data_IF_705897615004
#
_entry.id   IF_705897615004
#
_cell.length_a   1.000
_cell.length_b   1.000
_cell.length_c   1.000
_cell.angle_alpha   90.00
_cell.angle_beta   90.00
_cell.angle_gamma   90.00
#
_symmetry.space_group_name_H-M   'P 1'
#
loop_
_entity.id
_entity.type
_entity.pdbx_description
1 polymer ?
#
# COMPACT_ATOMS: atom_id res chain seq x y z
N UNK A 1 20.37 3.40 -5.69
CA UNK A 1 19.70 4.01 -5.02
C UNK A 1 18.50 3.74 -5.14
N UNK A 2 17.30 3.50 -6.39
CA UNK A 2 16.43 2.77 -6.41
C UNK A 2 16.48 0.98 -6.00
N UNK A 3 17.22 0.25 -6.66
CA UNK A 3 17.48 -1.13 -6.81
C UNK A 3 17.60 -1.04 -5.02
N UNK A 4 18.39 -0.42 -4.73
CA UNK A 4 18.31 -1.05 -3.10
C UNK A 4 17.20 -0.58 -2.20
N UNK A 5 16.58 0.19 -2.67
CA UNK A 5 15.00 0.38 -2.22
C UNK A 5 14.08 -0.63 -2.49
N UNK A 6 14.39 -0.77 -3.29
CA UNK A 6 13.50 -2.21 -4.12
C UNK A 6 13.87 -3.49 -3.03
N UNK A 7 15.07 -3.78 -3.03
CA UNK A 7 15.30 -4.84 -2.09
C UNK A 7 14.81 -4.74 -0.42
N UNK A 8 15.17 -3.73 -0.09
CA UNK A 8 14.83 -3.35 1.09
C UNK A 8 13.09 -3.51 1.72
N UNK A 9 12.28 -3.44 0.51
CA UNK A 9 10.74 -3.49 0.66
C UNK A 9 11.05 -5.47 0.17
N UNK A 10 11.57 -5.53 -0.48
CA UNK A 10 11.70 -7.41 -0.08
C UNK A 10 11.95 -8.21 0.40
N UNK A 11 12.92 -8.24 1.11
CA UNK A 11 13.44 -8.10 2.59
C UNK A 11 12.79 -8.83 3.78
N UNK A 12 11.87 -8.16 4.09
CA UNK A 12 10.56 -8.78 4.89
C UNK A 12 9.73 -9.96 4.52
N UNK A 13 9.48 -10.28 3.12
CA UNK A 13 9.02 -11.52 2.55
C UNK A 13 9.78 -12.87 2.24
N UNK A 14 10.96 -12.91 2.38
CA UNK A 14 11.95 -13.17 1.82
C UNK A 14 11.67 -14.56 2.59
N UNK A 15 11.68 -14.65 3.85
CA UNK A 15 11.43 -15.80 4.86
C UNK A 15 9.84 -16.19 4.54
N UNK A 16 9.04 -15.83 4.16
CA UNK A 16 7.65 -16.27 3.42
C UNK A 16 7.44 -16.98 2.45
N UNK A 17 8.44 -16.04 1.39
CA UNK A 17 9.34 -16.90 -0.16
C UNK A 17 9.84 -18.38 0.01
N UNK A 18 10.62 -18.38 1.13
CA UNK A 18 11.33 -19.02 1.55
C UNK A 18 10.43 -20.40 2.35
N UNK A 19 9.79 -20.01 3.07
CA UNK A 19 8.73 -21.07 3.75
C UNK A 19 7.28 -21.34 3.56
N UNK A 20 7.04 -20.78 2.29
CA UNK A 20 5.58 -20.73 1.52
C UNK A 20 5.21 -22.44 1.47
N UNK A 21 6.21 -23.40 1.47
CA UNK A 21 6.29 -24.71 1.30
C UNK A 21 7.90 -25.25 2.14
N UNK A 22 7.72 -26.51 2.77
CA UNK A 22 8.92 -26.55 3.66
C UNK A 22 9.62 -27.36 2.30
N UNK A 23 10.42 -26.12 2.30
CA UNK A 23 11.85 -26.68 1.45
C UNK A 23 12.59 -28.22 2.75
N UNK A 24 12.23 -29.04 2.05
CA UNK A 24 12.66 -30.01 2.39
C UNK A 24 14.43 -29.83 2.37
N UNK A 25 15.18 -30.04 3.50
CA UNK A 25 16.60 -30.60 3.71
C UNK A 25 16.39 -31.73 2.90
N UNK A 26 17.05 -32.22 2.60
CA UNK A 26 17.66 -33.67 1.58
C UNK A 26 19.31 -33.29 1.08
N UNK A 27 19.66 -34.86 1.28
CA UNK A 27 21.13 -34.80 0.09
C UNK A 27 20.79 -34.21 -1.04
N UNK A 28 21.61 -33.22 -1.41
CA UNK A 28 21.73 -32.68 -2.68
C UNK A 28 23.52 -33.04 -2.96
N UNK A 29 23.49 -32.45 -4.36
CA UNK A 29 24.58 -32.06 -5.16
C UNK A 29 25.44 -30.90 -5.47
N UNK A 30 26.34 -30.34 -5.26
CA UNK A 30 27.07 -29.10 -5.33
C UNK A 30 27.67 -29.57 -6.26
N UNK A 31 27.10 -28.78 -7.51
CA UNK A 31 27.71 -28.47 -8.72
C UNK A 31 29.33 -27.26 -8.88
N UNK A 32 30.07 -27.73 -8.23
CA UNK A 32 31.05 -27.16 -8.27
C UNK A 32 31.54 -25.79 -9.21
N UNK A 33 31.46 -24.44 -8.84
CA UNK A 33 31.68 -23.44 -9.99
C UNK A 33 30.93 -23.29 -10.59
N UNK A 34 30.13 -21.82 -10.64
CA UNK A 34 29.17 -21.56 -12.14
C UNK A 34 29.49 -21.50 -13.64
N UNK A 35 31.11 -21.27 -13.55
CA UNK A 35 31.66 -20.64 -14.76
C UNK A 35 32.27 -21.98 -15.80
N UNK A 36 33.08 -22.90 -14.74
CA UNK A 36 33.60 -23.94 -14.74
C UNK A 36 32.58 -25.60 -14.93
N UNK A 37 31.57 -25.14 -14.51
CA UNK A 37 30.97 -26.63 -14.62
C UNK A 37 31.58 -27.92 -14.41
N UNK A 38 31.78 -28.00 -13.32
CA UNK A 38 32.87 -28.88 -12.29
C UNK A 38 33.64 -29.35 -13.35
N UNK A 39 34.23 -28.57 -13.89
CA UNK A 39 35.90 -28.89 -14.91
C UNK A 39 36.91 -27.79 -14.87
N UNK A 40 37.98 -28.04 -14.79
CA UNK A 40 39.20 -27.15 -14.67
C UNK A 40 40.35 -27.51 -15.58
N UNK A 41 41.33 -26.86 -15.72
CA UNK A 41 43.03 -27.13 -16.33
C UNK A 41 43.90 -27.51 -15.24
N UNK A 42 44.45 -28.74 -15.17
CA UNK A 42 45.56 -28.41 -14.03
C UNK A 42 46.74 -28.27 -14.50
N UNK A 43 47.94 -27.83 -13.71
CA UNK A 43 49.11 -27.16 -13.82
C UNK A 43 49.64 -27.97 -15.15
N UNK A 44 49.51 -29.09 -15.40
CA UNK A 44 49.80 -30.07 -16.69
C UNK A 44 48.90 -29.87 -17.68
N UNK A 45 48.26 -28.68 -17.94
CA UNK A 45 47.36 -28.55 -19.29
C UNK A 45 46.49 -29.83 -19.63
N UNK A 46 45.92 -30.62 -18.19
CA UNK A 46 44.95 -31.46 -18.31
C UNK A 46 43.39 -31.31 -17.86
N UNK A 47 42.79 -31.71 -18.72
CA UNK A 47 41.30 -31.36 -18.13
C UNK A 47 40.66 -32.01 -16.93
N UNK A 48 40.54 -31.30 -16.13
CA UNK A 48 39.83 -32.21 -14.75
C UNK A 48 38.77 -31.89 -14.34
N UNK A 49 37.91 -33.51 -14.15
CA UNK A 49 36.43 -32.78 -13.73
C UNK A 49 36.60 -33.06 -12.01
N UNK A 50 35.59 -31.95 -11.60
CA UNK A 50 35.59 -31.94 -9.99
C UNK A 50 34.38 -32.88 -9.89
N UNK A 51 34.04 -34.04 -8.85
CA UNK A 51 33.27 -34.75 -8.49
C UNK A 51 32.51 -33.79 -7.21
N UNK A 52 30.47 -33.46 -8.30
CA UNK A 52 29.49 -32.73 -7.11
C UNK A 52 30.03 -32.91 -5.80
N UNK A 53 30.28 -31.86 -5.02
CA UNK A 53 30.29 -32.33 -3.29
C UNK A 53 28.74 -32.52 -3.07
N UNK A 54 28.72 -33.62 -2.23
CA UNK A 54 27.26 -33.76 -1.67
C UNK A 54 27.54 -32.54 -0.19
N UNK A 55 26.01 -32.14 0.01
CA UNK A 55 25.34 -31.11 0.42
C UNK A 55 24.19 -31.47 1.28
N UNK A 56 23.56 -31.01 2.29
CA UNK A 56 22.68 -31.25 3.02
C UNK A 56 22.03 -29.90 2.63
N UNK A 57 20.88 -29.41 1.86
CA UNK A 57 20.22 -28.38 2.05
C UNK A 57 18.81 -28.21 1.11
N UNK A 58 18.15 -27.43 0.33
CA UNK A 58 16.98 -27.18 -0.32
C UNK A 58 17.41 -27.62 -1.79
N UNK A 59 16.73 -28.47 -2.28
CA UNK A 59 17.06 -29.37 -3.30
C UNK A 59 16.92 -28.12 -4.86
N UNK A 60 16.99 -27.08 -4.27
CA UNK A 60 16.19 -26.04 -5.56
C UNK A 60 17.50 -25.41 -5.80
N UNK A 61 18.48 -25.52 -4.32
CA UNK A 61 19.82 -25.17 -5.24
C UNK A 61 20.72 -25.87 -6.66
N UNK A 62 20.17 -26.81 -6.60
CA UNK A 62 20.78 -27.60 -8.00
C UNK A 62 20.28 -27.41 -9.24
N UNK A 63 19.08 -26.93 -9.20
CA UNK A 63 18.18 -27.08 -10.36
C UNK A 63 18.43 -25.77 -10.68
N UNK A 64 18.45 -24.00 -10.06
CA UNK A 64 18.36 -23.06 -10.45
C UNK A 64 18.81 -22.78 -11.79
N UNK A 65 20.64 -23.63 -12.25
CA UNK A 65 21.05 -23.30 -13.33
C UNK A 65 20.98 -24.38 -14.78
N UNK A 66 19.26 -25.20 -14.50
CA UNK A 66 19.12 -25.98 -15.58
C UNK A 66 18.61 -25.22 -15.87
N UNK A 67 18.37 -25.88 -17.46
CA UNK A 67 17.76 -25.29 -18.67
C UNK A 67 16.28 -25.70 -17.84
N UNK A 68 15.00 -24.50 -18.52
CA UNK A 68 14.29 -24.63 -17.84
C UNK A 68 13.28 -25.91 -18.62
N UNK A 69 13.48 -26.76 -19.54
CA UNK A 69 13.16 -27.96 -19.90
C UNK A 69 13.40 -29.07 -19.49
N UNK A 70 14.60 -29.32 -18.11
CA UNK A 70 14.85 -30.10 -17.70
C UNK A 70 14.67 -29.98 -16.34
N UNK A 71 14.16 -28.59 -15.96
CA UNK A 71 13.82 -28.85 -14.12
C UNK A 71 12.75 -29.51 -14.45
N UNK A 72 11.52 -29.52 -15.09
CA UNK A 72 10.18 -30.25 -14.58
C UNK A 72 10.52 -32.10 -14.90
N UNK A 73 11.35 -32.62 -15.77
CA UNK A 73 12.06 -34.16 -15.31
C UNK A 73 12.23 -34.72 -14.72
N UNK A 74 12.74 -33.73 -14.25
CA UNK A 74 14.17 -33.58 -12.60
C UNK A 74 13.24 -33.77 -11.46
N UNK A 75 11.96 -32.64 -11.11
CA UNK A 75 11.05 -32.66 -10.06
C UNK A 75 10.32 -33.82 -10.53
N UNK A 76 9.65 -34.34 -11.07
CA UNK A 76 9.21 -35.81 -11.33
C UNK A 76 10.21 -37.18 -11.59
N UNK A 77 11.29 -36.99 -11.59
CA UNK A 77 12.26 -37.75 -11.27
C UNK A 77 12.56 -38.15 -9.46
N UNK A 78 12.72 -36.79 -8.80
CA UNK A 78 12.85 -36.55 -7.40
C UNK A 78 11.88 -36.81 -7.07
N UNK A 79 10.29 -36.46 -7.13
CA UNK A 79 9.27 -36.65 -6.26
C UNK A 79 8.87 -35.46 -5.28
N UNK A 80 9.52 -34.05 -6.00
CA UNK A 80 9.09 -32.84 -5.48
C UNK A 80 8.23 -32.34 -6.12
N UNK A 81 7.69 -31.27 -5.16
CA UNK A 81 6.08 -30.39 -5.62
C UNK A 81 6.99 -29.32 -6.68
N UNK A 82 6.25 -28.91 -7.58
CA UNK A 82 6.65 -27.63 -8.23
C UNK A 82 6.17 -26.18 -8.02
N UNK A 83 5.14 -26.56 -6.70
CA UNK A 83 4.40 -25.61 -6.25
C UNK A 83 5.27 -24.31 -5.75
N UNK A 84 5.33 -23.12 -5.97
CA UNK A 84 6.01 -21.71 -5.41
C UNK A 84 7.44 -22.06 -6.20
N UNK A 85 8.05 -22.88 -7.08
CA UNK A 85 9.80 -22.68 -7.31
C UNK A 85 9.76 -21.81 -8.25
N UNK A 86 9.08 -21.43 -9.47
CA UNK A 86 9.20 -20.32 -9.92
C UNK A 86 9.73 -19.11 -8.77
N UNK A 87 8.79 -18.81 -7.91
CA UNK A 87 8.85 -18.14 -7.09
C UNK A 87 10.32 -17.87 -6.32
N UNK A 88 10.82 -18.84 -5.76
CA UNK A 88 12.49 -19.07 -5.39
C UNK A 88 13.44 -18.96 -6.22
N UNK A 89 13.02 -19.64 -7.94
CA UNK A 89 13.49 -19.07 -8.46
C UNK A 89 13.95 -17.60 -9.14
N UNK A 90 13.15 -17.53 -8.66
CA UNK A 90 13.03 -15.81 -9.27
C UNK A 90 14.52 -15.27 -7.78
N UNK A 91 13.89 -15.50 -6.86
CA UNK A 91 14.33 -15.16 -5.92
C UNK A 91 16.08 -15.01 -5.74
N UNK A 92 16.56 -16.83 -6.27
CA UNK A 92 17.55 -17.38 -6.22
C UNK A 92 18.26 -16.39 -7.73
N UNK A 93 17.18 -16.13 -8.49
CA UNK A 93 17.40 -15.37 -10.05
C UNK A 93 18.32 -14.34 -9.63
N UNK A 94 17.64 -13.19 -8.75
CA UNK A 94 17.94 -12.19 -8.14
C UNK A 94 19.05 -11.67 -7.03
N UNK A 95 19.68 -12.96 -6.48
CA UNK A 95 20.92 -12.95 -6.13
C UNK A 95 21.82 -12.53 -6.72
N UNK A 96 21.55 -13.79 -7.49
CA UNK A 96 23.06 -13.54 -8.81
C UNK A 96 22.92 -12.45 -9.30
N UNK A 97 21.41 -11.67 -9.95
CA UNK A 97 21.74 -10.03 -10.76
C UNK A 97 22.47 -9.19 -9.87
N UNK A 98 21.89 -9.13 -8.52
CA UNK A 98 22.62 -8.22 -7.86
C UNK A 98 23.91 -8.63 -7.44
N UNK A 99 24.01 -9.55 -7.39
CA UNK A 99 25.74 -9.87 -7.92
C UNK A 99 26.67 -9.31 -8.68
N UNK A 100 25.93 -9.31 -10.18
CA UNK A 100 26.48 -9.00 -11.10
C UNK A 100 26.35 -7.43 -11.59
N UNK A 101 25.74 -6.72 -10.57
CA UNK A 101 25.19 -5.79 -10.51
C UNK A 101 26.20 -4.77 -10.01
N UNK A 102 26.39 -5.41 -8.49
CA UNK A 102 27.84 -5.14 -7.92
C UNK A 102 29.08 -5.26 -8.46
N UNK A 103 29.40 -6.04 -9.17
CA UNK A 103 30.94 -6.90 -9.84
C UNK A 103 31.02 -6.14 -11.07
N UNK A 104 30.76 -4.85 -11.50
CA UNK A 104 31.07 -3.97 -12.65
C UNK A 104 30.12 -4.15 -14.04
N UNK A 105 29.13 -4.79 -13.78
CA UNK A 105 28.06 -4.64 -15.44
C UNK A 105 26.73 -3.82 -15.24
N UNK A 106 27.10 -2.95 -13.91
CA UNK A 106 25.82 -2.50 -13.53
C UNK A 106 24.70 -2.11 -14.36
N UNK A 107 24.96 -1.32 -15.94
CA UNK A 107 24.20 -0.71 -16.93
C UNK A 107 23.61 -2.31 -17.78
N UNK A 108 23.96 -2.96 -17.82
CA UNK A 108 23.63 -4.48 -18.64
C UNK A 108 22.66 -5.02 -17.78
N UNK A 109 22.70 -5.37 -16.40
CA UNK A 109 22.11 -5.97 -15.72
C UNK A 109 20.74 -5.57 -14.94
N UNK A 110 20.75 -4.05 -14.82
CA UNK A 110 19.91 -3.43 -14.31
C UNK A 110 18.44 -3.50 -14.69
N UNK A 111 18.10 -3.32 -16.15
CA UNK A 111 16.85 -3.84 -16.29
C UNK A 111 15.94 -4.86 -15.78
N UNK A 112 17.05 -5.92 -16.03
CA UNK A 112 16.20 -7.78 -16.00
C UNK A 112 16.72 -7.85 -14.45
N UNK A 113 17.26 -6.95 -13.50
CA UNK A 113 17.17 -7.01 -12.08
C UNK A 113 16.38 -6.58 -11.09
N UNK A 114 15.95 -4.75 -11.92
CA UNK A 114 14.52 -4.38 -11.53
C UNK A 114 13.02 -5.66 -12.06
N UNK A 115 13.23 -5.89 -13.41
CA UNK A 115 11.91 -6.66 -14.04
C UNK A 115 11.72 -8.06 -12.31
N UNK A 116 12.99 -8.79 -12.27
CA UNK A 116 12.96 -9.45 -11.27
C UNK A 116 12.34 -9.29 -10.08
N UNK A 117 13.10 -8.13 -9.41
CA UNK A 117 12.78 -7.51 -7.98
C UNK A 117 11.08 -7.18 -8.57
N UNK A 118 10.35 -6.67 -9.97
CA UNK A 118 9.33 -6.65 -9.94
C UNK A 118 8.18 -7.30 -9.81
N UNK A 119 8.58 -8.65 -10.36
CA UNK A 119 7.72 -9.85 -10.04
C UNK A 119 7.75 -10.32 -9.01
N UNK A 120 8.45 -10.23 -8.09
CA UNK A 120 9.25 -10.72 -6.49
C UNK A 120 8.18 -9.89 -5.54
N UNK A 121 8.19 -8.93 -5.65
CA UNK A 121 7.24 -7.71 -5.07
C UNK A 121 6.05 -7.63 -5.61
N UNK A 122 5.59 -7.98 -6.87
CA UNK A 122 4.05 -8.08 -7.07
C UNK A 122 3.38 -9.31 -6.48
N UNK A 123 4.19 -10.68 -6.79
CA UNK A 123 3.51 -11.86 -5.62
C UNK A 123 3.36 -11.08 -4.58
N UNK A 124 4.34 -10.32 -3.98
CA UNK A 124 4.00 -10.49 -2.32
C UNK A 124 2.76 -9.16 -1.94
N UNK A 125 2.34 -8.89 -2.86
CA UNK A 125 1.15 -7.88 -2.69
C UNK A 125 2.04 -6.29 -2.38
N UNK A 126 3.83 -6.43 -2.75
CA UNK A 126 4.12 -5.36 -1.86
C UNK A 126 4.80 -4.48 -3.07
N UNK A 127 4.60 -4.56 -4.27
CA UNK A 127 4.81 -4.02 -5.58
C UNK A 127 3.72 -2.75 -5.36
N UNK A 128 4.67 -1.24 -5.34
CA UNK A 128 4.05 -0.22 -5.17
C UNK A 128 5.31 0.80 -6.48
N UNK A 129 5.09 1.53 -7.36
CA UNK A 129 6.02 2.42 -8.07
C UNK A 129 7.43 2.51 -7.55
N UNK A 130 8.40 2.71 -7.96
CA UNK A 130 9.51 2.68 -7.85
C UNK A 130 10.03 4.24 -7.42
N UNK A 131 9.02 4.93 -7.46
CA UNK A 131 8.92 6.49 -7.22
C UNK A 131 8.50 6.57 -5.93
N UNK A 132 8.17 5.60 -4.99
CA UNK A 132 7.65 5.66 -3.54
C UNK A 132 8.69 5.35 -2.99
N UNK A 133 9.50 6.35 -1.50
CA UNK A 133 10.84 6.20 -1.49
C UNK A 133 10.96 5.61 0.06
N UNK A 134 9.54 5.38 0.73
CA UNK A 134 9.64 4.62 1.71
C UNK A 134 9.81 3.14 1.00
N UNK A 135 10.25 2.00 1.91
CA UNK A 135 9.53 0.56 2.55
C UNK A 135 8.34 0.96 2.92
N UNK A 136 7.57 0.28 1.63
CA UNK A 136 5.90 -0.54 2.13
C UNK A 136 6.58 -2.07 2.50
N UNK A 137 7.26 -2.53 3.20
CA UNK A 137 7.43 -3.35 4.19
C UNK A 137 6.07 -3.36 4.55
N UNK A 138 5.90 -4.88 5.56
CA UNK A 138 4.71 -4.30 6.33
C UNK A 138 4.70 -3.49 7.17
N UNK A 139 4.41 -1.68 7.01
CA UNK A 139 3.70 -1.14 7.53
C UNK A 139 2.65 -2.12 8.07
N UNK A 140 2.04 -3.02 8.95
CA UNK A 140 0.80 -3.03 9.29
C UNK A 140 -0.28 -1.69 9.83
N UNK A 141 -1.13 -1.65 8.70
CA UNK A 141 -2.41 -0.43 9.33
C UNK A 141 -1.47 0.28 10.20
N UNK A 142 -1.32 -0.26 11.54
CA UNK A 142 -1.03 0.47 12.50
C UNK A 142 0.54 1.24 13.17
N UNK A 143 1.66 1.05 12.00
CA UNK A 143 2.59 1.22 12.27
C UNK A 143 2.99 2.82 12.38
N UNK A 144 1.55 3.85 12.27
CA UNK A 144 1.86 5.06 12.14
C UNK A 144 0.97 5.64 13.34
N UNK A 145 0.69 4.80 14.39
CA UNK A 145 -0.29 5.10 15.39
C UNK A 145 0.67 5.41 16.55
N UNK A 146 0.77 6.47 16.68
CA UNK A 146 1.50 7.20 17.73
C UNK A 146 1.20 6.35 19.49
N UNK A 147 2.21 6.35 20.22
CA UNK A 147 2.07 5.18 21.10
C UNK A 147 0.99 6.63 21.94
N UNK A 148 0.17 6.18 22.82
CA UNK A 148 -0.81 7.40 23.50
C UNK A 148 0.60 7.89 24.68
N UNK A 149 0.42 9.15 25.09
CA UNK A 149 1.34 10.04 25.99
C UNK A 149 0.89 9.38 27.23
N UNK A 150 -0.23 9.44 27.81
CA UNK A 150 -0.38 8.96 29.32
C UNK A 150 -1.68 8.16 29.04
N UNK A 151 -1.49 7.35 30.26
CA UNK A 151 -2.85 6.43 30.61
C UNK A 151 -3.99 7.87 31.42
N UNK A 152 -2.86 8.32 32.18
CA UNK A 152 -4.06 9.45 32.99
C UNK A 152 -4.21 11.12 32.17
N UNK A 153 -3.47 10.96 30.74
CA UNK A 153 -4.02 12.15 29.80
C UNK A 153 -4.91 12.58 30.41
N UNK A 154 -5.07 14.30 30.61
CA UNK A 154 -6.82 14.57 30.69
C UNK A 154 -7.43 14.76 29.14
N UNK A 155 -6.63 14.11 28.10
CA UNK A 155 -7.14 14.23 26.29
C UNK A 155 -7.37 12.91 26.01
N UNK A 156 -8.68 13.06 25.57
CA UNK A 156 -9.14 12.01 24.86
C UNK A 156 -8.35 11.15 23.62
N UNK A 157 -8.27 10.26 23.86
CA UNK A 157 -7.15 9.94 22.25
C UNK A 157 -7.94 9.21 21.67
N UNK A 158 -7.72 9.44 20.52
CA UNK A 158 -8.27 9.56 18.70
C UNK A 158 -7.79 8.72 17.87
N UNK A 159 -8.17 8.06 16.85
CA UNK A 159 -7.89 7.59 15.89
C UNK A 159 -9.21 8.03 15.13
N UNK A 160 -8.43 8.39 13.59
CA UNK A 160 -9.28 8.96 12.45
C UNK A 160 -9.53 7.73 11.91
N UNK A 161 -10.82 7.91 11.23
CA UNK A 161 -10.98 6.91 9.89
C UNK A 161 -11.76 8.00 8.38
N UNK A 162 -11.53 7.95 7.75
CA UNK A 162 -11.70 8.93 6.39
C UNK A 162 -11.79 7.92 5.18
N UNK A 163 -13.36 7.50 5.08
CA UNK A 163 -14.29 6.91 4.17
C UNK A 163 -13.89 7.74 2.76
N UNK A 164 -13.68 7.34 1.67
CA UNK A 164 -13.55 8.32 0.17
C UNK A 164 -13.58 7.12 -0.95
N UNK A 165 -13.92 7.60 -1.98
CA UNK A 165 -13.49 7.04 -3.53
C UNK A 165 -12.45 6.90 -3.36
N UNK A 166 -11.49 7.94 -3.42
CA UNK A 166 -9.94 8.44 -3.67
C UNK A 166 -10.00 7.65 -4.93
N UNK A 167 -10.85 8.13 -6.53
CA UNK A 167 -10.65 7.81 -7.94
C UNK A 167 -10.44 8.79 -8.99
N UNK A 168 -9.50 9.83 -8.67
CA UNK A 168 -8.31 9.76 -7.87
C UNK A 168 -8.32 10.13 -6.39
N UNK A 169 -7.04 10.06 -5.73
CA UNK A 169 -7.02 11.18 -4.47
C UNK A 169 -6.44 12.31 -5.15
N UNK A 170 -6.74 13.78 -4.71
CA UNK A 170 -6.19 14.78 -4.42
C UNK A 170 -5.74 15.29 -3.34
N UNK A 171 -5.51 16.80 -3.45
CA UNK A 171 -4.74 17.20 -2.06
C UNK A 171 -5.79 17.68 -1.18
N UNK A 172 -7.52 17.97 -1.92
CA UNK A 172 -8.14 18.24 -0.75
C UNK A 172 -8.20 17.64 0.51
N UNK A 173 -8.61 16.04 -0.19
CA UNK A 173 -8.61 14.60 0.88
C UNK A 173 -7.66 15.24 2.16
N UNK A 174 -6.37 15.15 1.64
CA UNK A 174 -5.05 15.26 2.58
C UNK A 174 -5.48 16.77 3.53
N UNK A 175 -5.94 17.72 3.37
CA UNK A 175 -5.83 18.92 3.79
C UNK A 175 -7.03 18.99 4.70
N UNK A 176 -8.13 18.27 4.56
CA UNK A 176 -10.02 18.03 5.22
C UNK A 176 -9.25 17.19 6.24
N UNK A 177 -8.30 15.87 6.49
CA UNK A 177 -7.85 15.22 7.64
C UNK A 177 -6.78 16.02 8.09
N UNK A 178 -6.00 16.44 7.89
CA UNK A 178 -5.59 17.78 8.32
C UNK A 178 -6.02 18.72 9.03
N UNK A 179 -7.02 19.60 8.61
CA UNK A 179 -8.23 20.53 9.12
C UNK A 179 -9.47 19.68 9.95
N UNK A 180 -9.66 18.62 9.85
CA UNK A 180 -10.27 18.22 11.04
C UNK A 180 -9.87 17.38 12.29
N UNK A 181 -8.36 16.94 12.07
CA UNK A 181 -7.47 16.56 12.96
C UNK A 181 -6.98 17.84 14.43
N UNK A 182 -6.71 18.78 13.61
CA UNK A 182 -6.40 19.65 14.18
C UNK A 182 -7.68 20.85 15.42
N UNK A 183 -8.67 20.73 14.19
CA UNK A 183 -9.89 21.37 14.97
C UNK A 183 -10.57 20.16 15.82
N UNK A 184 -9.90 18.60 16.73
CA UNK A 184 -10.16 18.04 17.24
C UNK A 184 -9.37 17.78 18.39
N UNK A 185 -8.03 18.38 17.81
CA UNK A 185 -6.73 18.47 18.69
C UNK A 185 -7.19 19.69 20.10
N UNK A 186 -8.21 20.81 19.46
CA UNK A 186 -7.68 22.23 19.94
C UNK A 186 -9.36 22.01 20.35
N UNK A 187 -9.58 23.53 21.16
CA UNK A 187 -10.63 23.37 22.24
C UNK A 187 -11.63 23.66 21.44
N UNK A 188 -13.17 23.11 21.96
CA UNK A 188 -13.47 22.80 23.24
C UNK A 188 -13.39 20.92 22.88
N UNK A 189 -13.02 20.14 21.70
CA UNK A 189 -12.70 18.86 22.37
C UNK A 189 -11.71 18.38 22.70
N UNK A 190 -10.60 18.91 22.85
CA UNK A 190 -9.39 18.52 23.56
C UNK A 190 -8.69 17.12 23.12
N UNK A 191 -9.03 16.13 22.26
CA UNK A 191 -8.32 15.19 21.72
C UNK A 191 -6.69 14.90 21.63
N UNK A 192 -6.39 13.63 21.51
CA UNK A 192 -5.02 13.82 21.14
C UNK A 192 -4.78 13.03 19.90
N UNK A 193 -4.91 13.09 18.96
CA UNK A 193 -4.79 12.21 17.93
C UNK A 193 -3.60 11.10 17.28
N UNK A 194 -4.26 10.28 17.60
CA UNK A 194 -2.92 9.12 17.39
C UNK A 194 -2.28 8.39 16.24
N UNK A 195 -3.37 8.57 15.05
CA UNK A 195 -3.19 8.56 13.98
C UNK A 195 -4.17 8.62 13.06
N UNK A 196 -4.14 8.44 11.57
CA UNK A 196 -5.42 8.34 10.89
C UNK A 196 -5.38 7.61 9.80
N UNK A 197 -6.01 7.03 9.13
CA UNK A 197 -6.83 5.84 8.10
C UNK A 197 -7.26 6.24 6.65
N UNK A 198 -6.96 6.40 5.62
CA UNK A 198 -7.90 6.61 4.30
C UNK A 198 -8.19 5.22 4.07
N UNK A 199 -9.55 5.21 4.12
CA UNK A 199 -10.25 3.76 4.01
C UNK A 199 -10.93 3.53 2.46
N UNK A 200 -10.12 3.07 1.36
CA UNK A 200 -10.63 3.68 0.28
C UNK A 200 -11.72 1.70 -0.18
N UNK A 201 -13.05 2.37 -0.60
CA UNK A 201 -13.98 0.74 -0.59
C UNK A 201 -13.38 0.18 -1.62
N UNK A 202 -14.30 -0.78 -1.85
CA UNK A 202 -13.89 -1.68 -2.56
C UNK A 202 -14.24 -1.66 -4.38
N UNK A 203 -13.42 -2.25 -5.21
CA UNK A 203 -14.01 -1.77 -6.71
C UNK A 203 -15.28 -2.31 -6.84
N UNK A 204 -15.74 -3.08 -6.24
CA UNK A 204 -16.84 -3.79 -6.32
C UNK A 204 -18.15 -2.66 -6.00
N UNK A 205 -18.36 -1.64 -4.86
CA UNK A 205 -18.65 -0.68 -4.31
C UNK A 205 -18.66 0.59 -5.27
N UNK A 206 -17.40 0.81 -5.29
CA UNK A 206 -16.55 1.98 -6.66
C UNK A 206 -17.82 1.38 -7.93
N UNK A 207 -17.85 0.73 -8.39
CA UNK A 207 -18.33 0.30 -9.87
C UNK A 207 -20.14 0.64 -9.67
N UNK A 208 -20.83 0.76 -8.48
CA UNK A 208 -22.00 0.49 -8.19
C UNK A 208 -22.12 2.09 -8.18
N UNK A 209 -21.23 3.20 -8.03
CA UNK A 209 -21.35 4.27 -7.49
C UNK A 209 -21.02 5.26 -8.77
N UNK A 210 -19.83 4.73 -9.33
CA UNK A 210 -19.17 5.78 -10.78
C UNK A 210 -19.06 5.12 -11.95
N UNK A 211 -19.78 3.96 -11.94
CA UNK A 211 -20.08 3.06 -13.51
C UNK A 211 -18.52 2.72 -13.71
N UNK A 212 -18.36 2.75 -15.01
CA UNK A 212 -16.98 1.78 -15.44
C UNK A 212 -16.03 3.14 -15.48
N UNK A 213 -16.57 4.19 -15.33
CA UNK A 213 -15.08 5.36 -14.79
C UNK A 213 -14.49 5.17 -13.34
N UNK A 214 -14.04 4.10 -12.77
CA UNK A 214 -13.37 3.74 -11.89
C UNK A 214 -11.89 3.24 -12.06
N UNK A 215 -11.18 3.73 -11.46
CA UNK A 215 -9.96 3.58 -10.88
C UNK A 215 -9.80 1.78 -10.47
N UNK A 216 -9.17 0.90 -10.63
CA UNK A 216 -8.63 -0.04 -10.41
C UNK A 216 -7.67 0.14 -9.09
N UNK A 217 -8.03 -1.12 -7.80
CA UNK A 217 -7.69 -0.89 -6.78
C UNK A 217 -6.37 -0.77 -6.62
N UNK A 218 -5.46 -1.08 -7.62
CA UNK A 218 -4.36 -1.66 -7.08
C UNK A 218 -3.69 -0.10 -7.72
N UNK A 219 -4.24 0.56 -8.69
CA UNK A 219 -3.99 2.16 -8.84
C UNK A 219 -4.39 3.12 -7.91
N UNK A 220 -5.74 2.96 -7.44
CA UNK A 220 -6.30 3.75 -6.21
C UNK A 220 -4.97 3.78 -5.03
N UNK A 221 -4.61 2.59 -5.13
CA UNK A 221 -4.15 2.40 -3.74
C UNK A 221 -2.56 2.78 -3.91
N UNK A 222 -1.82 2.87 -5.08
CA UNK A 222 -0.54 3.50 -5.41
C UNK A 222 -0.87 5.06 -4.70
N UNK A 223 -1.65 5.27 -5.60
CA UNK A 223 -1.92 7.14 -5.29
C UNK A 223 -2.16 7.16 -3.79
N UNK A 224 -2.71 6.49 -3.34
CA UNK A 224 -3.08 6.61 -1.61
C UNK A 224 -1.48 6.63 -1.20
N UNK A 225 -1.04 5.93 -1.02
CA UNK A 225 0.30 5.66 -0.58
C UNK A 225 1.38 6.47 -1.19
N UNK A 226 1.33 6.99 -2.31
CA UNK A 226 2.21 8.18 -2.83
C UNK A 226 1.87 9.55 -2.30
N UNK A 227 0.57 9.57 -2.47
CA UNK A 227 0.25 11.15 -1.59
C UNK A 227 0.11 10.98 -0.18
N UNK A 228 0.41 10.00 0.70
CA UNK A 228 0.34 9.64 2.23
C UNK A 228 2.03 9.74 2.97
N UNK A 229 2.43 9.68 1.58
CA UNK A 229 3.90 9.72 1.54
C UNK A 229 4.50 10.75 2.55
N UNK A 230 5.29 10.72 3.40
CA UNK A 230 5.79 11.81 4.39
C UNK A 230 4.55 12.45 5.49
N UNK A 231 3.48 12.33 5.42
CA UNK A 231 2.35 12.30 6.05
C UNK A 231 2.13 11.19 7.48
N UNK A 232 1.63 11.97 8.25
CA UNK A 232 0.96 10.95 9.71
C UNK A 232 -0.04 10.22 9.20
N UNK A 233 -0.29 10.54 7.85
CA UNK A 233 -1.36 9.29 7.62
C UNK A 233 -1.39 8.11 7.00
N UNK A 234 -2.07 7.13 7.26
CA UNK A 234 -2.35 5.29 6.61
C UNK A 234 -3.28 5.29 5.35
N UNK A 235 -3.26 4.86 4.84
CA UNK A 235 -3.88 4.09 3.76
C UNK A 235 -4.28 2.49 4.19
N UNK A 236 -6.25 2.65 4.60
CA UNK A 236 -6.26 0.74 4.38
C UNK A 236 -6.15 0.34 3.47
N UNK A 237 -5.40 -0.90 3.08
CA UNK A 237 -5.46 -1.99 2.11
C UNK A 237 -6.29 -3.02 2.11
N UNK A 238 -7.34 -3.26 3.06
CA UNK A 238 -7.67 -3.97 3.98
C UNK A 238 -9.48 -3.79 2.49
N UNK A 239 -9.68 -3.12 1.82
CA UNK A 239 -11.09 -2.90 1.22
C UNK A 239 -12.07 -2.91 1.59
N UNK A 240 -12.08 -3.03 3.35
CA UNK A 240 -13.59 -3.60 3.53
C UNK A 240 -14.34 -2.18 4.56
N UNK A 241 -15.28 -2.04 4.89
CA UNK A 241 -16.12 -0.57 5.01
C UNK A 241 -15.16 0.20 6.43
N UNK A 242 -15.41 1.30 6.63
CA UNK A 242 -15.23 1.98 7.76
C UNK A 242 -15.51 1.35 8.78
N UNK A 243 -16.43 0.44 9.33
CA UNK A 243 -16.57 0.09 10.92
C UNK A 243 -15.76 -1.24 11.12
N UNK A 244 -15.57 -1.93 9.87
CA UNK A 244 -14.78 -3.57 9.87
C UNK A 244 -13.41 -2.55 10.25
N UNK A 245 -12.33 -1.54 9.90
CA UNK A 245 -11.72 -0.88 9.68
C UNK A 245 -11.60 -0.36 11.48
N UNK A 246 -12.34 -0.01 11.66
CA UNK A 246 -12.36 0.33 13.09
C UNK A 246 -12.90 -0.46 14.17
N UNK A 247 -13.57 -1.30 13.97
CA UNK A 247 -13.25 -2.87 14.61
C UNK A 247 -11.40 -3.36 14.41
N UNK A 248 -10.75 -3.63 13.64
CA UNK A 248 -9.23 -4.36 13.58
C UNK A 248 -8.61 -3.06 14.57
N UNK A 249 -9.13 -1.70 14.28
CA UNK A 249 -8.14 -1.15 14.61
C UNK A 249 -7.90 -0.95 16.51
N UNK A 250 -9.57 -1.38 16.82
CA UNK A 250 -9.49 -1.13 18.34
C UNK A 250 -8.97 -2.09 19.45
N UNK A 251 -9.38 -3.72 17.85
CA UNK A 251 -8.58 -5.33 18.46
C UNK A 251 -7.70 -4.92 18.71
N UNK A 252 -6.46 -4.55 17.81
CA UNK A 252 -4.86 -4.03 17.62
C UNK A 252 -4.48 -2.72 18.61
N UNK A 253 -5.49 -2.49 19.17
CA UNK A 253 -4.58 -1.29 20.15
C UNK A 253 -4.89 -1.85 21.23
N UNK A 254 -5.84 -2.61 21.92
CA UNK A 254 -6.28 -3.40 23.04
C UNK A 254 -5.04 -4.26 22.87
N UNK A 255 -4.69 -5.00 21.87
CA UNK A 255 -3.30 -6.21 22.04
C UNK A 255 -2.31 -5.44 22.01
N UNK A 256 -1.84 -4.53 21.51
CA UNK A 256 -0.75 -3.64 21.57
C UNK A 256 -0.31 -2.50 22.54
N UNK A 257 -1.49 -1.87 23.24
CA UNK A 257 -1.17 -1.27 24.35
C UNK A 257 -1.70 -1.25 25.45
N UNK A 258 -2.74 -2.51 25.76
CA UNK A 258 -3.48 -2.79 26.84
C UNK A 258 -4.78 -2.27 27.18
N UNK A 259 -5.47 -2.72 28.00
CA UNK A 259 -6.98 -2.33 27.71
C UNK A 259 -7.00 -1.36 28.89
N UNK A 260 -5.76 -0.68 29.45
CA UNK A 260 -5.68 0.98 30.31
C UNK A 260 -6.08 1.95 29.17
N UNK A 261 -6.03 1.97 28.04
CA UNK A 261 -5.72 3.27 27.06
C UNK A 261 -7.43 3.25 26.39
N UNK A 262 -7.98 4.71 26.70
CA UNK A 262 -9.24 4.31 26.16
C UNK A 262 -9.35 5.00 24.93
N UNK A 263 -9.17 4.35 23.55
CA UNK A 263 -9.04 5.29 22.28
C UNK A 263 -10.00 4.96 21.69
N UNK A 264 -10.55 6.06 21.14
CA UNK A 264 -11.56 6.37 20.38
C UNK A 264 -11.90 6.20 18.77
N UNK A 265 -12.93 5.66 18.56
CA UNK A 265 -12.42 5.84 16.61
C UNK A 265 -13.18 6.96 16.08
N UNK A 266 -13.44 7.89 15.45
CA UNK A 266 -13.92 9.09 14.81
C UNK A 266 -13.48 8.92 13.22
N UNK A 267 -15.05 8.80 12.92
CA UNK A 267 -14.94 8.49 11.13
C UNK A 267 -15.27 9.87 10.77
N UNK A 268 -14.62 10.56 9.66
CA UNK A 268 -14.13 11.53 8.64
C UNK A 268 -15.30 11.93 7.62
N UNK A 269 -16.48 12.99 7.57
CA UNK A 269 -17.08 12.92 6.30
C UNK A 269 -17.17 14.47 6.12
N UNK A 270 -17.43 14.58 4.86
CA UNK A 270 -18.02 15.99 4.45
C UNK A 270 -19.39 16.38 4.51
N UNK A 271 -20.04 17.05 4.76
CA UNK A 271 -21.80 17.25 4.86
C UNK A 271 -22.25 16.92 3.25
N UNK A 272 -21.53 16.98 2.27
CA UNK A 272 -22.28 16.02 1.56
C UNK A 272 -22.42 14.22 1.15
N UNK A 273 -21.79 13.89 2.31
CA UNK A 273 -21.75 12.51 2.41
C UNK A 273 -22.82 11.85 3.59
N UNK A 274 -23.46 13.31 4.30
CA UNK A 274 -24.53 12.66 4.84
C UNK A 274 -25.70 13.01 4.04
N UNK A 275 -26.11 13.88 3.39
CA UNK A 275 -26.84 14.44 2.28
C UNK A 275 -27.38 13.42 1.12
N UNK A 276 -26.21 12.61 0.85
CA UNK A 276 -26.16 11.18 -0.04
C UNK A 276 -26.65 10.01 0.57
N UNK A 277 -25.89 9.84 1.44
CA UNK A 277 -25.92 8.45 2.60
C UNK A 277 -26.74 8.98 4.13
N UNK A 278 -27.98 9.16 4.51
CA UNK A 278 -28.42 9.31 6.20
C UNK A 278 -27.69 7.82 6.95
N UNK A 279 -27.58 7.04 6.30
CA UNK A 279 -26.70 5.52 6.87
C UNK A 279 -25.72 6.00 7.14
N UNK A 280 -25.08 7.05 7.15
CA UNK A 280 -23.87 7.75 8.31
C UNK A 280 -24.08 7.59 9.41
N UNK A 281 -25.26 8.56 9.64
CA UNK A 281 -25.76 8.34 10.99
C UNK A 281 -25.89 7.38 11.47
N UNK A 282 -26.01 6.36 11.29
CA UNK A 282 -26.69 5.30 12.41
C UNK A 282 -24.86 4.35 12.64
N UNK A 283 -23.61 5.19 12.22
CA UNK A 283 -22.76 4.22 12.91
C UNK A 283 -22.41 4.30 14.14
N UNK A 284 -21.77 3.32 14.86
CA UNK A 284 -21.19 2.73 16.24
C UNK A 284 -20.76 4.41 16.80
N UNK A 285 -19.76 4.59 15.69
CA UNK A 285 -18.42 5.36 16.35
C UNK A 285 -18.93 6.99 16.12
N UNK A 286 -17.82 7.78 16.83
CA UNK A 286 -18.12 9.13 16.73
C UNK A 286 -18.04 9.79 15.10
N UNK A 287 -18.73 10.69 14.53
CA UNK A 287 -17.92 11.20 13.16
C UNK A 287 -18.06 12.61 13.24
N UNK A 288 -17.10 12.66 12.83
CA UNK A 288 -16.88 14.12 12.65
C UNK A 288 -16.90 15.09 10.91
N UNK A 289 -18.08 15.96 11.35
CA UNK A 289 -18.62 16.04 10.14
C UNK A 289 -17.96 17.72 9.25
N UNK A 290 -17.35 17.20 8.14
CA UNK A 290 -16.77 19.25 8.29
C UNK A 290 -17.62 19.12 7.03
N UNK A 291 -17.78 20.87 7.52
CA UNK A 291 -18.78 21.91 6.60
C UNK A 291 -18.08 22.29 5.40
N UNK A 292 -18.70 22.45 4.55
CA UNK A 292 -18.49 22.50 2.70
C UNK A 292 -18.72 23.50 2.52
N UNK A 293 -18.41 24.41 1.82
CA UNK A 293 -19.07 25.76 1.15
C UNK A 293 -19.86 25.14 0.02
N UNK A 294 -21.36 25.43 0.14
CA UNK A 294 -22.17 25.44 -1.12
C UNK A 294 -23.25 24.36 -0.43
N UNK A 295 -23.20 23.46 0.44
CA UNK A 295 -24.30 23.50 1.45
C UNK A 295 -25.31 23.69 2.59
N UNK A 296 -24.88 24.46 2.31
CA UNK A 296 -25.44 25.46 3.90
C UNK A 296 -27.19 25.69 3.09
N UNK A 297 -27.97 25.59 1.77
CA UNK A 297 -28.75 26.08 1.53
C UNK A 297 -29.46 24.72 1.46
N UNK A 298 -28.78 24.04 1.01
CA UNK A 298 -29.86 22.47 0.76
C UNK A 298 -30.23 21.70 1.99
N UNK A 299 -29.54 21.05 2.61
CA UNK A 299 -30.11 21.00 4.25
C UNK A 299 -29.69 21.58 5.47
N UNK A 300 -31.05 21.81 5.73
CA UNK A 300 -31.23 22.88 7.46
C UNK A 300 -30.62 21.49 8.47
N UNK A 301 -29.36 21.60 9.17
CA UNK A 301 -28.75 20.96 9.87
C UNK A 301 -29.55 20.71 10.97
N UNK A 302 -30.00 21.98 11.53
CA UNK A 302 -31.34 21.87 12.36
C UNK A 302 -32.46 20.51 12.49
N UNK A 303 -32.84 20.07 11.11
CA UNK A 303 -33.36 19.30 10.69
C UNK A 303 -33.22 18.00 11.08
N UNK A 304 -31.63 17.49 10.19
CA UNK A 304 -30.76 16.51 10.68
C UNK A 304 -30.42 16.25 12.11
N UNK A 305 -30.12 17.10 12.90
CA UNK A 305 -29.98 17.11 14.47
C UNK A 305 -31.12 17.06 15.41
N UNK A 306 -32.31 17.10 14.93
CA UNK A 306 -34.36 16.76 15.35
C UNK A 306 -34.41 15.60 14.65
N UNK A 307 -33.60 14.74 14.11
CA UNK A 307 -34.25 14.09 13.56
C UNK A 307 -33.39 12.54 13.55
N UNK A 308 -31.93 13.18 14.54
CA UNK A 308 -31.29 11.74 15.16
C UNK A 308 -31.70 11.38 16.33
N UNK A 309 -31.35 10.27 17.01
CA UNK A 309 -31.77 9.73 18.15
C UNK A 309 -30.87 10.70 18.82
N UNK A 310 -31.29 11.32 20.55
CA UNK A 310 -30.07 11.46 21.29
C UNK A 310 -28.78 10.77 20.93
N UNK A 311 -29.04 9.70 21.36
CA UNK A 311 -27.70 8.96 21.21
C UNK A 311 -26.96 8.87 20.57
N UNK A 312 -27.33 9.13 18.88
CA UNK A 312 -26.58 9.44 17.46
C UNK A 312 -25.94 11.21 17.55
N UNK A 313 -26.57 12.28 18.03
CA UNK A 313 -26.49 13.71 18.45
C UNK A 313 -25.04 13.94 18.96
N UNK A 314 -24.85 13.13 20.13
CA UNK A 314 -24.18 13.49 21.32
C UNK A 314 -22.79 12.54 20.38
N UNK A 315 -22.67 11.90 19.28
CA UNK A 315 -21.37 11.30 18.62
C UNK A 315 -21.32 11.94 17.56
N UNK A 316 -22.45 12.93 16.80
CA UNK A 316 -21.75 14.14 15.91
C UNK A 316 -20.78 15.46 16.38
N UNK A 317 -19.88 15.42 15.95
CA UNK A 317 -18.96 16.39 16.17
C UNK A 317 -18.81 17.03 14.75
N UNK A 318 -19.48 18.48 14.72
CA UNK A 318 -19.33 19.51 13.91
C UNK A 318 -18.47 20.47 13.94
N UNK A 319 -17.32 20.20 12.78
CA UNK A 319 -16.33 20.93 12.56
C UNK A 319 -16.78 22.54 11.12
N UNK A 320 -15.90 23.19 12.36
CA UNK A 320 -16.32 24.77 11.48
C UNK A 320 -16.12 24.75 10.24
N UNK A 321 -16.76 25.59 9.60
CA UNK A 321 -16.83 25.67 8.13
C UNK A 321 -15.09 25.40 7.19
N UNK A 322 -15.10 24.76 6.46
CA UNK A 322 -13.50 24.53 6.06
C UNK A 322 -14.08 25.66 4.78
N UNK A 323 -12.71 26.57 4.68
CA UNK A 323 -12.51 27.56 3.99
C UNK A 323 -11.24 27.51 2.93
N UNK A 324 -11.26 25.98 3.05
CA UNK A 324 -10.22 25.93 1.94
C UNK A 324 -10.66 25.59 0.74
N UNK A 325 -10.11 25.31 -0.70
CA UNK A 325 -10.24 25.24 -2.21
C UNK A 325 -10.75 23.90 -2.26
N UNK A 326 -12.28 24.18 -2.75
CA UNK A 326 -12.95 23.16 -3.68
C UNK A 326 -12.34 22.11 -4.69
N UNK A 327 -11.90 21.43 -4.25
CA UNK A 327 -10.99 20.02 -5.10
C UNK A 327 -11.73 19.33 -5.13
N UNK A 328 -12.39 18.39 -6.44
CA UNK A 328 -12.64 16.76 -6.40
C UNK A 328 -12.56 15.99 -7.57
N UNK A 329 -12.86 14.60 -7.16
CA UNK A 329 -12.05 13.49 -7.73
C UNK A 329 -12.96 14.08 -9.55
N UNK A 330 -14.04 14.16 -9.37
CA UNK A 330 -14.91 14.39 -10.47
C UNK A 330 -14.31 15.58 -11.44
N UNK A 331 -13.57 16.53 -11.62
CA UNK A 331 -12.76 17.63 -11.70
C UNK A 331 -11.14 16.82 -12.53
N UNK A 332 -10.79 16.46 -11.79
CA UNK A 332 -9.12 15.58 -11.66
C UNK A 332 -9.44 14.78 -12.83
N UNK A 333 -10.71 13.53 -12.99
CA UNK A 333 -10.75 12.91 -14.11
C UNK A 333 -11.52 13.44 -15.26
N UNK A 334 -12.25 14.98 -15.14
CA UNK A 334 -12.58 15.15 -16.57
C UNK A 334 -11.07 15.71 -17.42
N UNK A 335 -10.17 16.64 -16.42
CA UNK A 335 -8.87 16.45 -16.95
C UNK A 335 -8.08 15.83 -17.23
N UNK A 336 -8.15 14.58 -16.78
CA UNK A 336 -7.45 13.22 -17.33
C UNK A 336 -7.84 12.78 -18.57
N UNK A 337 -9.39 12.93 -18.94
CA UNK A 337 -9.57 12.19 -19.76
C UNK A 337 -9.83 13.36 -20.95
N UNK A 338 -9.32 14.55 -21.08
CA UNK A 338 -9.25 15.60 -21.99
C UNK A 338 -7.73 16.12 -22.63
N UNK A 339 -6.84 14.81 -22.31
CA UNK A 339 -5.35 15.20 -22.61
C UNK A 339 -5.09 14.46 -24.09
N UNK A 340 -4.88 15.40 -24.69
CA UNK A 340 -4.30 15.03 -26.25
C UNK A 340 -3.11 15.30 -25.94
N UNK A 341 -2.15 14.06 -25.62
CA UNK A 341 -0.45 13.92 -25.70
C UNK A 341 0.45 14.86 -24.98
N UNK A 342 0.21 15.90 -24.59
CA UNK A 342 0.85 17.33 -23.94
C UNK A 342 1.43 16.72 -22.69
N UNK A 343 2.11 15.59 -22.78
CA UNK A 343 3.17 15.53 -20.68
C UNK A 343 3.15 17.09 -20.35
N UNK A 344 3.52 17.96 -20.88
CA UNK A 344 3.95 19.17 -19.89
C UNK A 344 2.94 19.99 -19.50
N UNK A 345 2.12 20.68 -20.10
CA UNK A 345 0.46 21.07 -19.80
C UNK A 345 -0.26 20.49 -18.79
N UNK A 346 -0.22 19.00 -19.14
CA UNK A 346 -0.60 18.02 -18.01
C UNK A 346 -0.55 18.34 -16.58
N UNK A 347 1.15 18.24 -16.48
CA UNK A 347 2.06 18.14 -15.15
C UNK A 347 1.67 19.52 -14.39
N UNK A 348 1.41 21.06 -15.21
CA UNK A 348 1.25 21.73 -15.04
C UNK A 348 -0.29 22.29 -14.19
N UNK A 349 -0.93 21.35 -14.98
CA UNK A 349 -2.74 21.59 -14.86
C UNK A 349 -2.69 20.54 -13.55
N UNK A 350 -2.04 19.15 -13.41
CA UNK A 350 -2.22 18.59 -11.84
C UNK A 350 -1.44 19.53 -10.94
N UNK A 351 -0.51 20.19 -10.79
CA UNK A 351 0.48 20.61 -9.75
C UNK A 351 -0.41 21.01 -8.45
N UNK A 352 -1.20 21.94 -8.74
CA UNK A 352 -2.01 22.34 -7.82
C UNK A 352 -3.37 21.15 -7.17
N UNK A 353 -3.45 20.24 -7.56
CA UNK A 353 -4.36 19.25 -7.64
C UNK A 353 -4.61 17.67 -6.59
N UNK A 354 -2.86 17.50 -7.36
CA UNK A 354 -2.52 16.12 -6.58
C UNK A 354 -1.06 16.43 -6.01
N UNK A 355 -0.34 15.33 -5.24
CA UNK A 355 1.11 15.69 -4.57
C UNK A 355 1.83 14.82 -6.06
N UNK A 356 3.28 15.82 -5.91
CA UNK A 356 4.17 15.62 -7.14
C UNK A 356 4.56 13.95 -7.49
N UNK A 357 4.55 13.53 -6.10
CA UNK A 357 5.02 11.77 -7.05
C UNK A 357 3.71 10.85 -7.57
N UNK A 358 2.52 11.59 -6.85
CA UNK A 358 1.39 10.99 -7.87
C UNK A 358 1.04 11.48 -9.28
N UNK A 359 1.54 13.05 -9.77
CA UNK A 359 1.34 13.30 -11.45
C UNK A 359 2.30 12.22 -11.77
N UNK A 360 3.84 11.92 -11.03
CA UNK A 360 4.76 11.49 -12.01
C UNK A 360 3.85 9.75 -12.48
N UNK A 361 3.22 9.17 -11.11
CA UNK A 361 2.73 7.60 -11.29
C UNK A 361 1.35 8.29 -12.69
N UNK A 362 0.79 9.00 -12.25
CA UNK A 362 -0.09 9.36 -13.22
C UNK A 362 0.12 9.99 -14.39
N UNK A 363 1.36 10.27 -14.90
CA UNK A 363 1.92 10.27 -16.59
C UNK A 363 2.11 9.32 -16.60
N UNK A 364 3.51 8.52 -15.61
CA UNK A 364 3.92 7.23 -16.09
C UNK A 364 3.24 6.36 -17.05
N UNK A 365 1.76 5.85 -15.36
CA UNK A 365 1.18 4.60 -16.29
C UNK A 365 -0.20 5.40 -16.91
N UNK A 366 -0.07 6.07 -17.38
CA UNK A 366 -1.47 6.88 -18.48
C UNK A 366 -2.69 6.55 -17.58
N UNK A 367 -2.83 7.21 -16.38
CA UNK A 367 -4.23 6.84 -15.98
C UNK A 367 -5.47 7.31 -16.04
N UNK A 368 -5.43 8.16 -16.88
CA UNK A 368 -6.35 8.72 -18.05
C UNK A 368 -7.32 7.73 -18.58
N UNK A 369 -6.62 6.93 -19.29
CA UNK A 369 -7.39 5.32 -19.75
C UNK A 369 -8.12 5.10 -18.94
N UNK A 370 -8.40 4.95 -17.70
CA UNK A 370 -9.32 4.60 -16.56
C UNK A 370 -10.35 4.97 -17.16
N UNK A 371 -10.73 6.43 -17.13
CA UNK A 371 -12.07 7.66 -17.28
C UNK A 371 -12.65 7.69 -18.57
N UNK A 372 -12.24 6.94 -19.47
CA UNK A 372 -12.83 7.12 -21.02
C UNK A 372 -14.06 6.89 -21.05
#
# INVERSE_FOLDING_TARGET
MELILLCDRLIPYVPWLLNTHQAQIQPCLLHGDWNSRNWSIDENDNLTMFDACPFYGPYEADIYTMPHTLIQSYFEAIGGSIDGYEMRFNLYNLVRLLRCVGDIEHSLWRAETFECLRQLLTYCGAWTSPLVRFPCGRKLPFDKINHPSDVNSKKKQAILVYGGSFCPIHLNYLVVIDFAANALESLPHSFEILGSYLCPPSSSWLRKKIAEKHLPDGHREALLLLATEGTRWMVSRSYCSPDKLSQAILQECDDRFGEGFNISIIHICGIDAIENNTRILSTQYSLAVVDRPGYDSKTLWKEILENVTPDNRERLIWIAPWTGEMRSSTQLRKLLTNVTSNHVTLRQDLRDLVPTSCIDYILEYNIGQWFQ
#
